data_IF_974020793687
#
_entry.id   IF_974020793687
#
_cell.length_a   1.000
_cell.length_b   1.000
_cell.length_c   1.000
_cell.angle_alpha   90.00
_cell.angle_beta   90.00
_cell.angle_gamma   90.00
#
_symmetry.space_group_name_H-M   'P 1'
#
loop_
_entity.id
_entity.type
_entity.pdbx_description
1 polymer ?
#
# COMPACT_ATOMS: atom_id res chain seq x y z
N UNK A 1 0.75 -1.53 11.61
CA UNK A 1 1.29 -2.60 10.66
C UNK A 1 2.23 -3.02 11.27
N UNK A 2 2.91 -3.53 11.26
CA UNK A 2 4.72 -4.09 11.51
C UNK A 2 5.35 -3.81 10.56
N UNK A 3 6.55 -3.81 10.53
CA UNK A 3 7.88 -3.77 9.75
C UNK A 3 7.41 -5.02 8.29
N UNK A 4 7.37 -6.59 9.53
CA UNK A 4 6.92 -7.53 8.84
C UNK A 4 5.61 -7.90 7.49
N UNK A 5 4.75 -7.30 8.36
CA UNK A 5 3.36 -6.91 7.56
C UNK A 5 3.22 -5.98 6.05
N UNK A 6 4.69 -4.80 6.77
CA UNK A 6 4.85 -3.86 5.43
C UNK A 6 5.27 -4.59 4.16
N UNK A 7 6.67 -5.49 4.56
CA UNK A 7 7.05 -6.78 3.75
C UNK A 7 6.62 -6.93 3.01
N UNK A 8 5.56 -7.99 3.38
CA UNK A 8 4.46 -9.17 3.30
C UNK A 8 3.45 -8.10 2.39
N UNK A 9 2.92 -7.11 2.01
CA UNK A 9 2.31 -5.97 1.48
C UNK A 9 3.01 -5.95 0.15
N UNK A 10 4.23 -5.36 0.68
CA UNK A 10 4.58 -4.66 -0.59
C UNK A 10 5.79 -5.69 -1.65
N UNK A 11 5.73 -6.75 -0.93
CA UNK A 11 6.84 -8.18 -1.85
C UNK A 11 8.38 -7.45 -1.22
N UNK A 12 8.56 -6.60 -1.17
CA UNK A 12 10.02 -6.31 -0.23
C UNK A 12 10.52 -7.15 0.54
N UNK A 13 11.87 -7.74 0.66
CA UNK A 13 12.67 -8.06 1.72
C UNK A 13 12.38 -7.51 2.50
N UNK A 14 12.30 -7.89 4.59
CA UNK A 14 12.45 -7.47 5.45
C UNK A 14 13.75 -6.05 5.55
N UNK A 15 15.10 -6.59 5.12
CA UNK A 15 15.51 -5.96 4.28
C UNK A 15 15.62 -4.41 4.14
N UNK A 16 15.29 -4.84 2.79
CA UNK A 16 14.67 -3.33 2.20
C UNK A 16 13.65 -2.49 2.20
N UNK A 17 12.19 -3.09 3.13
CA UNK A 17 11.59 -2.39 4.24
C UNK A 17 11.73 -1.69 4.95
N UNK A 18 12.73 -2.66 5.56
CA UNK A 18 13.50 -1.98 7.21
C UNK A 18 14.84 -0.55 6.59
N UNK A 19 15.13 -0.72 5.22
CA UNK A 19 15.89 0.64 4.80
C UNK A 19 14.93 1.91 4.38
N UNK A 20 13.49 1.52 3.80
CA UNK A 20 12.11 2.24 3.28
C UNK A 20 12.03 3.31 4.60
N UNK A 21 11.72 1.88 5.97
CA UNK A 21 10.68 2.48 6.86
C UNK A 21 12.07 3.84 7.22
N UNK A 22 13.20 3.09 7.53
CA UNK A 22 14.20 4.23 8.44
C UNK A 22 14.18 5.53 7.89
N UNK A 23 14.39 5.49 6.15
CA UNK A 23 14.50 6.71 4.94
C UNK A 23 12.85 7.69 5.78
N UNK A 24 11.98 7.06 5.89
CA UNK A 24 10.87 7.75 5.98
C UNK A 24 10.47 8.44 7.10
N UNK A 25 11.00 7.52 8.62
CA UNK A 25 11.16 8.08 9.82
C UNK A 25 12.49 9.15 9.95
N UNK A 26 13.37 8.69 9.16
CA UNK A 26 14.21 10.36 9.17
C UNK A 26 14.22 11.78 8.74
N UNK A 27 12.73 11.32 7.57
CA UNK A 27 11.86 12.31 6.47
C UNK A 27 10.69 12.90 7.94
N UNK A 28 10.53 12.45 8.84
CA UNK A 28 9.10 12.26 9.75
C UNK A 28 8.76 11.96 9.18
N UNK A 29 7.81 11.15 8.14
CA UNK A 29 6.45 10.36 7.43
C UNK A 29 6.02 9.22 8.54
N UNK A 30 6.94 8.72 8.96
CA UNK A 30 6.48 7.88 9.95
C UNK A 30 7.20 8.02 11.45
N UNK A 31 6.92 7.26 12.25
CA UNK A 31 7.47 6.72 13.60
C UNK A 31 7.28 5.44 13.99
N UNK A 32 7.99 4.91 14.54
CA UNK A 32 7.80 3.84 15.27
C UNK A 32 7.46 3.45 16.98
N UNK A 33 5.97 3.01 16.85
CA UNK A 33 5.63 2.57 18.20
C UNK A 33 5.39 1.71 18.65
N UNK A 34 4.82 1.84 19.98
CA UNK A 34 4.67 0.12 20.66
C UNK A 34 3.41 -0.16 20.30
N UNK A 35 2.46 -1.08 19.63
CA UNK A 35 1.27 -1.53 19.28
C UNK A 35 0.65 -1.56 20.93
N UNK A 36 -0.46 -1.04 21.18
CA UNK A 36 -1.52 -0.30 22.30
C UNK A 36 -2.48 -1.69 22.57
N UNK A 37 -2.44 -2.80 21.85
CA UNK A 37 -2.70 -4.25 22.21
C UNK A 37 -2.16 -5.35 22.32
N UNK A 38 -0.96 -5.01 21.98
CA UNK A 38 0.27 -5.81 22.58
C UNK A 38 1.77 -5.04 22.68
N UNK A 39 2.60 -4.38 23.70
CA UNK A 39 3.38 -3.84 23.71
C UNK A 39 4.46 -4.68 23.29
N UNK A 40 4.72 -5.78 23.39
CA UNK A 40 5.87 -6.15 22.57
C UNK A 40 6.48 -6.01 20.72
N UNK A 41 5.05 -5.40 20.43
CA UNK A 41 4.83 -5.51 19.04
C UNK A 41 4.87 -3.94 18.92
N UNK A 42 5.75 -3.46 17.41
CA UNK A 42 6.09 -2.59 17.44
C UNK A 42 5.65 -2.06 16.31
N UNK A 43 4.92 -1.25 15.93
CA UNK A 43 3.95 -0.74 14.66
C UNK A 43 4.69 0.69 14.31
N UNK A 44 4.41 0.94 12.94
CA UNK A 44 5.18 1.33 11.68
C UNK A 44 3.62 2.49 11.76
N UNK A 45 3.59 4.24 12.05
CA UNK A 45 2.79 4.55 12.44
C UNK A 45 3.11 6.15 11.35
N UNK A 46 2.23 5.99 10.51
CA UNK A 46 2.18 7.82 9.31
C UNK A 46 1.80 8.76 10.23
N UNK A 47 2.52 10.17 10.08
CA UNK A 47 1.93 11.26 10.19
C UNK A 47 1.57 11.99 9.22
N UNK A 48 0.33 11.28 8.97
CA UNK A 48 -0.91 11.92 7.75
C UNK A 48 -1.08 13.08 7.28
N UNK A 49 -0.88 13.86 8.93
CA UNK A 49 -0.45 15.56 8.03
C UNK A 49 0.02 15.91 7.63
N UNK A 50 1.53 15.41 7.43
CA UNK A 50 2.89 15.78 7.11
C UNK A 50 2.66 15.33 5.41
N UNK A 51 2.25 13.71 5.61
CA UNK A 51 2.04 12.98 4.27
C UNK A 51 0.68 13.60 3.40
N UNK A 52 -0.04 14.27 3.78
CA UNK A 52 -1.20 15.25 3.27
C UNK A 52 -0.44 16.14 2.48
N UNK A 53 -0.02 16.96 3.45
CA UNK A 53 0.82 18.71 2.81
C UNK A 53 1.90 17.96 2.25
N UNK A 54 2.74 17.33 1.93
CA UNK A 54 3.29 17.33 0.97
C UNK A 54 2.70 16.52 -0.06
N UNK A 55 2.46 15.21 -0.13
CA UNK A 55 1.75 14.62 -1.10
C UNK A 55 0.14 15.27 -1.63
N UNK A 56 -0.26 15.71 -1.06
CA UNK A 56 -1.58 16.30 -1.13
C UNK A 56 -1.66 17.26 -2.66
N UNK A 57 -0.60 18.49 -2.54
CA UNK A 57 -0.55 19.26 -3.81
C UNK A 57 0.26 18.69 -4.83
N UNK A 58 0.81 17.55 -4.60
CA UNK A 58 1.80 16.41 -5.75
C UNK A 58 0.67 15.74 -6.54
N UNK A 59 -0.18 15.05 -5.76
CA UNK A 59 -1.46 14.10 -6.50
C UNK A 59 -3.11 15.29 -6.82
N UNK A 60 -2.94 16.75 -6.07
CA UNK A 60 -3.97 17.22 -6.35
C UNK A 60 -4.43 17.27 -7.60
N UNK A 61 -3.77 17.53 -8.91
CA UNK A 61 -4.52 17.44 -10.24
C UNK A 61 -4.76 16.18 -10.70
N UNK A 62 -3.77 15.14 -10.13
CA UNK A 62 -4.21 13.39 -10.19
C UNK A 62 -5.61 13.40 -9.55
N UNK A 63 -6.02 13.54 -8.35
CA UNK A 63 -7.31 12.99 -7.66
C UNK A 63 -8.08 14.02 -8.57
N UNK A 64 -8.17 15.23 -9.04
CA UNK A 64 -8.95 16.15 -9.54
C UNK A 64 -9.38 15.60 -11.14
N UNK A 65 -8.59 15.37 -11.68
CA UNK A 65 -8.45 14.62 -13.34
C UNK A 65 -9.09 13.13 -13.04
N UNK A 66 -8.79 11.98 -12.49
CA UNK A 66 -9.33 11.40 -12.07
C UNK A 66 -11.04 11.02 -11.81
N UNK A 67 -11.04 12.17 -10.79
CA UNK A 67 -12.83 12.45 -10.52
C UNK A 67 -13.47 12.76 -11.83
N UNK A 68 -13.06 13.65 -12.66
CA UNK A 68 -13.75 14.00 -14.08
C UNK A 68 -13.67 12.75 -14.90
N UNK A 69 -12.98 12.07 -14.89
CA UNK A 69 -12.61 10.44 -15.51
C UNK A 69 -13.90 9.79 -15.05
N UNK A 70 -13.52 9.53 -13.43
CA UNK A 70 -14.81 8.96 -13.07
C UNK A 70 -16.22 9.12 -13.45
N UNK A 71 -16.55 10.44 -13.35
CA UNK A 71 -17.89 11.48 -13.41
C UNK A 71 -18.20 10.59 -15.19
N UNK A 72 -17.27 10.28 -15.97
CA UNK A 72 -17.91 9.90 -17.28
C UNK A 72 -18.67 8.34 -17.31
N UNK A 73 -18.43 7.93 -15.69
CA UNK A 73 -18.75 6.35 -15.92
C UNK A 73 -19.99 6.40 -15.14
N UNK A 74 -21.01 5.77 -15.52
CA UNK A 74 -21.98 4.96 -14.62
C UNK A 74 -21.24 4.26 -12.99
N UNK A 75 -22.45 4.78 -11.67
CA UNK A 75 -21.97 4.07 -10.85
C UNK A 75 -22.05 2.24 -11.26
N UNK A 76 -23.12 1.46 -12.30
CA UNK A 76 -22.51 0.61 -12.28
C UNK A 76 -21.74 -0.20 -13.22
N UNK A 77 -20.82 0.99 -14.24
CA UNK A 77 -19.51 0.89 -15.06
C UNK A 77 -18.40 0.57 -13.93
N UNK A 78 -18.39 1.47 -13.00
CA UNK A 78 -17.67 1.87 -11.92
C UNK A 78 -17.18 0.23 -11.12
N UNK A 79 -18.29 -0.12 -10.77
CA UNK A 79 -18.89 -1.11 -10.21
C UNK A 79 -18.10 -2.63 -10.93
N UNK A 80 -18.28 -2.46 -12.19
CA UNK A 80 -17.73 -3.48 -13.28
C UNK A 80 -16.19 -3.22 -13.49
N UNK A 81 -15.36 -2.52 -13.43
CA UNK A 81 -14.28 -2.03 -13.71
C UNK A 81 -13.99 -2.42 -12.32
N UNK A 82 -13.91 -1.92 -11.06
CA UNK A 82 -13.75 -2.11 -9.61
C UNK A 82 -13.59 -3.84 -9.51
N UNK A 83 -14.70 -4.66 -9.79
CA UNK A 83 -15.00 -6.10 -9.96
C UNK A 83 -14.06 -7.05 -10.92
N UNK A 84 -14.05 -6.50 -12.18
CA UNK A 84 -12.76 -7.02 -13.09
C UNK A 84 -11.52 -6.59 -12.50
N UNK A 85 -10.81 -5.59 -11.85
CA UNK A 85 -9.69 -5.39 -11.38
C UNK A 85 -9.30 -6.20 -10.21
N UNK A 86 -10.11 -6.11 -9.33
CA UNK A 86 -9.96 -6.88 -8.20
C UNK A 86 -9.86 -8.54 -8.43
N UNK A 87 -10.95 -8.85 -9.05
CA UNK A 87 -10.56 -10.53 -9.61
C UNK A 87 -9.61 -10.61 -10.62
N UNK A 88 -9.16 -9.76 -11.35
CA UNK A 88 -7.66 -10.32 -12.38
C UNK A 88 -6.66 -9.85 -11.16
N UNK A 89 -6.85 -9.11 -10.03
CA UNK A 89 -5.49 -9.08 -8.71
C UNK A 89 -5.58 -10.01 -8.12
N UNK A 90 -6.07 -10.92 -7.75
CA UNK A 90 -6.32 -12.42 -7.22
C UNK A 90 -6.00 -13.22 -8.05
N UNK A 91 -6.18 -13.53 -9.48
CA UNK A 91 -5.90 -14.79 -10.39
C UNK A 91 -4.11 -14.44 -10.54
N UNK A 92 -3.95 -13.19 -10.80
CA UNK A 92 -2.47 -12.71 -10.67
C UNK A 92 -1.74 -12.96 -10.29
N UNK A 93 -2.19 -13.10 -8.66
CA UNK A 93 -1.34 -13.36 -7.37
C UNK A 93 -1.49 -14.98 -7.04
N UNK A 94 -2.33 -15.48 -7.49
CA UNK A 94 -2.37 -16.89 -7.52
C UNK A 94 -1.56 -17.82 -8.27
N UNK A 95 -1.88 -17.14 -9.58
CA UNK A 95 -0.88 -17.64 -10.50
C UNK A 95 1.00 -17.69 -10.09
N UNK A 96 0.92 -16.29 -9.90
CA UNK A 96 2.96 -16.03 -9.50
C UNK A 96 3.07 -16.86 -8.08
N UNK A 97 2.18 -17.35 -6.79
CA UNK A 97 2.42 -17.81 -6.10
C UNK A 97 2.33 -19.60 -7.02
N UNK A 98 1.84 -20.21 -7.36
CA UNK A 98 1.66 -21.15 -8.04
C UNK A 98 3.35 -21.58 -8.81
N UNK A 99 3.77 -20.57 -9.65
CA UNK A 99 4.88 -20.16 -10.02
C UNK A 99 5.95 -20.24 -9.50
N UNK A 100 6.34 -19.90 -8.36
CA UNK A 100 6.73 -19.58 -7.14
C UNK A 100 6.95 -20.84 -6.11
N UNK A 101 6.26 -21.76 -6.27
CA UNK A 101 6.01 -22.63 -5.40
C UNK A 101 6.62 -24.24 -6.28
N UNK A 102 6.58 -24.22 -7.36
CA UNK A 102 6.88 -25.09 -8.50
C UNK A 102 8.23 -24.87 -9.14
N UNK A 103 8.97 -23.91 -8.98
CA UNK A 103 10.55 -23.41 -8.76
C UNK A 103 11.30 -24.06 -7.24
N UNK A 104 10.32 -24.44 -6.17
CA UNK A 104 11.37 -25.41 -5.34
C UNK A 104 11.51 -26.79 -5.19
N UNK A 105 10.88 -27.16 -6.21
CA UNK A 105 11.10 -28.53 -6.47
C UNK A 105 12.55 -29.34 -7.02
#
# INVERSE_FOLDING_TARGET
>A
MTAGELAEHTGLTTGAITGVIDRLEKTGFVKRDRDPDDRRKVVIVPDQQKAQKVFGPVFGRLIDQMTVLYDQFSPEELDTICSYMEKTTVLIKELVQELGSNNKK
#
